data_IF_933737406536
#
_entry.id   IF_933737406536
#
_cell.length_a   1.000
_cell.length_b   1.000
_cell.length_c   1.000
_cell.angle_alpha   90.00
_cell.angle_beta   90.00
_cell.angle_gamma   90.00
#
_symmetry.space_group_name_H-M   'P 1'
#
loop_
_entity.id
_entity.type
_entity.pdbx_description
1 polymer ?
#
# COMPACT_ATOMS: atom_id res chain seq x y z
N UNK A 1 -3.10 -4.59 -41.39
CA UNK A 1 -3.56 -5.08 -39.82
C UNK A 1 -3.16 -6.54 -39.17
N UNK A 2 -2.16 -6.73 -38.73
CA UNK A 2 -1.75 -8.10 -38.01
C UNK A 2 -2.20 -9.00 -37.21
N UNK A 3 -3.15 -8.32 -36.76
CA UNK A 3 -3.72 -8.37 -35.82
C UNK A 3 -5.18 -8.84 -35.75
N UNK A 4 -5.30 -10.51 -35.81
CA UNK A 4 -6.86 -10.53 -35.72
C UNK A 4 -7.76 -10.14 -34.58
N UNK A 5 -8.57 -9.99 -33.92
CA UNK A 5 -9.41 -9.95 -33.05
C UNK A 5 -9.02 -11.22 -31.72
N UNK A 6 -8.60 -12.25 -32.20
CA UNK A 6 -8.66 -13.09 -31.21
C UNK A 6 -7.20 -12.74 -30.30
N UNK A 7 -6.25 -12.43 -30.95
CA UNK A 7 -4.88 -11.25 -30.13
C UNK A 7 -5.62 -10.84 -29.39
N UNK A 8 -6.70 -9.42 -29.40
CA UNK A 8 -7.18 -8.43 -28.36
C UNK A 8 -8.16 -9.25 -27.54
N UNK A 9 -8.38 -10.02 -27.66
CA UNK A 9 -9.34 -10.98 -26.35
C UNK A 9 -8.75 -11.53 -25.64
N UNK A 10 -7.26 -12.33 -26.34
CA UNK A 10 -6.31 -12.74 -25.13
C UNK A 10 -5.69 -11.68 -24.50
N UNK A 11 -5.53 -10.30 -24.80
CA UNK A 11 -4.60 -9.51 -24.33
C UNK A 11 -5.80 -8.53 -23.00
N UNK A 12 -7.03 -8.47 -23.57
CA UNK A 12 -8.02 -8.00 -23.01
C UNK A 12 -8.32 -9.07 -21.20
N UNK A 13 -7.82 -10.40 -21.49
CA UNK A 13 -7.94 -11.08 -20.21
C UNK A 13 -7.67 -10.68 -19.15
N UNK A 14 -8.07 -10.60 -18.16
CA UNK A 14 -8.00 -10.03 -16.71
C UNK A 14 -7.24 -11.23 -15.92
N UNK A 15 -6.78 -11.19 -14.55
CA UNK A 15 -6.16 -11.61 -13.57
C UNK A 15 -6.55 -13.13 -13.90
N UNK A 16 -5.55 -14.04 -13.86
CA UNK A 16 -5.96 -15.57 -13.65
C UNK A 16 -6.16 -15.78 -11.96
N UNK A 17 -6.56 -16.79 -11.68
CA UNK A 17 -7.07 -17.08 -10.54
C UNK A 17 -5.94 -17.27 -9.31
N UNK A 18 -4.77 -17.84 -10.09
CA UNK A 18 -3.61 -18.00 -9.26
C UNK A 18 -3.01 -16.58 -8.95
N UNK A 19 -2.87 -15.36 -9.73
CA UNK A 19 -2.54 -14.16 -8.92
C UNK A 19 -3.73 -13.65 -8.61
N UNK A 20 -5.01 -13.89 -7.96
CA UNK A 20 -5.80 -13.31 -7.38
C UNK A 20 -5.33 -13.73 -6.05
N UNK A 21 -5.30 -15.51 -5.59
CA UNK A 21 -4.59 -16.61 -4.88
C UNK A 21 -3.26 -15.54 -4.06
N UNK A 22 -2.13 -15.22 -5.03
CA UNK A 22 -1.19 -14.90 -4.64
C UNK A 22 -1.03 -13.38 -4.02
N UNK A 23 -2.34 -12.98 -4.27
CA UNK A 23 -2.48 -11.19 -3.77
C UNK A 23 -3.23 -11.12 -2.81
N UNK A 24 -4.31 -12.40 -2.49
CA UNK A 24 -4.79 -12.77 -0.77
C UNK A 24 -3.69 -13.14 0.26
N UNK A 25 -2.49 -13.70 -0.14
CA UNK A 25 -1.59 -14.72 0.05
C UNK A 25 -1.04 -13.70 0.94
N UNK A 26 -0.16 -12.74 0.03
CA UNK A 26 0.55 -11.43 0.16
C UNK A 26 0.25 -10.47 1.11
N UNK A 27 -1.25 -10.30 1.56
CA UNK A 27 -2.27 -9.10 2.06
C UNK A 27 -2.13 -10.03 3.57
N UNK A 28 -2.50 -11.52 3.58
CA UNK A 28 -2.71 -12.13 4.86
C UNK A 28 -1.12 -12.10 5.51
N UNK A 29 -0.20 -12.36 4.68
CA UNK A 29 1.41 -12.44 5.29
C UNK A 29 1.74 -11.26 5.71
N UNK A 30 1.42 -10.08 5.50
CA UNK A 30 1.79 -8.61 5.67
C UNK A 30 1.36 -8.50 7.21
N UNK A 31 -0.62 -8.90 7.07
CA UNK A 31 -1.41 -8.83 8.02
C UNK A 31 -0.85 -9.46 9.08
N UNK A 32 -0.69 -10.55 9.14
CA UNK A 32 0.57 -11.46 9.99
C UNK A 32 1.46 -10.47 10.73
N UNK A 33 2.58 -10.46 9.76
CA UNK A 33 3.87 -9.41 10.23
C UNK A 33 3.38 -8.05 11.17
N UNK A 34 2.35 -7.86 10.40
CA UNK A 34 1.93 -5.96 11.32
C UNK A 34 1.41 -6.78 13.28
N UNK A 35 1.10 -7.77 13.25
CA UNK A 35 0.09 -8.48 13.88
C UNK A 35 1.06 -8.84 15.09
N UNK A 36 2.16 -9.24 14.86
CA UNK A 36 3.19 -9.96 15.12
C UNK A 36 4.22 -8.43 16.04
N UNK A 37 3.71 -7.41 15.39
CA UNK A 37 4.82 -6.24 16.39
C UNK A 37 3.86 -6.03 17.08
N UNK A 38 4.54 -5.78 18.81
CA UNK A 38 3.69 -5.60 19.84
C UNK A 38 3.23 -4.16 19.78
N UNK A 39 3.85 -3.12 19.24
CA UNK A 39 3.68 -1.85 19.14
C UNK A 39 2.49 -1.54 18.38
N UNK A 40 2.95 -2.39 16.79
CA UNK A 40 1.79 -2.16 16.05
C UNK A 40 0.59 -2.76 16.24
N UNK A 41 0.50 -3.93 16.95
CA UNK A 41 -1.26 -4.68 16.88
C UNK A 41 -1.73 -3.99 18.21
N UNK A 42 -1.34 -2.55 18.51
CA UNK A 42 -2.25 -1.98 19.47
C UNK A 42 -2.36 -0.62 18.61
N UNK A 43 -2.41 -0.02 17.62
CA UNK A 43 -2.80 0.70 16.68
C UNK A 43 -3.89 0.02 15.70
N UNK A 44 -4.76 0.90 15.32
CA UNK A 44 -5.79 0.75 14.15
C UNK A 44 -5.11 0.99 12.75
N UNK A 45 -4.86 -0.07 12.44
CA UNK A 45 -4.25 -0.20 11.55
C UNK A 45 -4.81 -1.16 10.39
N UNK A 46 -5.51 -0.77 9.21
CA UNK A 46 -6.06 -1.51 7.94
C UNK A 46 -4.91 -2.28 6.80
N UNK A 47 -4.95 -3.28 6.78
CA UNK A 47 -4.10 -3.98 5.24
C UNK A 47 -4.98 -4.40 4.23
N UNK A 48 -4.36 -3.42 3.44
CA UNK A 48 -5.41 -4.34 1.97
C UNK A 48 -4.64 -3.54 0.70
N UNK A 49 -4.33 -4.94 -0.34
CA UNK A 49 -4.00 -4.82 -1.66
C UNK A 49 -4.54 -3.26 -2.69
N UNK A 50 -4.38 -2.81 -3.15
CA UNK A 50 -3.92 -1.75 -4.54
C UNK A 50 -3.41 -2.08 -5.60
N UNK A 51 -3.72 -1.08 -6.41
CA UNK A 51 -3.10 -1.13 -7.92
C UNK A 51 -4.33 -2.29 -9.01
N UNK A 52 -3.26 -2.34 -9.79
CA UNK A 52 -3.54 -2.99 -10.72
C UNK A 52 -4.61 -4.77 -10.80
N UNK A 53 -4.49 -5.35 -9.09
CA UNK A 53 -4.67 -6.34 -8.98
C UNK A 53 -6.50 -5.44 -8.13
N UNK A 54 -6.66 -4.51 -7.75
CA UNK A 54 -7.83 -3.98 -7.23
C UNK A 54 -8.55 -3.43 -8.24
N UNK A 55 -8.11 -2.83 -9.68
CA UNK A 55 -9.06 -2.51 -10.37
C UNK A 55 -9.27 -4.13 -11.88
N UNK A 56 -8.12 -5.05 -11.49
CA UNK A 56 -8.34 -6.04 -12.61
C UNK A 56 -7.87 -5.58 -13.63
N UNK A 57 -6.87 -4.72 -13.32
CA UNK A 57 -6.39 -3.98 -14.74
C UNK A 57 -4.61 -4.50 -15.54
N UNK A 58 -4.53 -5.60 -14.35
CA UNK A 58 -3.25 -6.70 -14.84
C UNK A 58 -3.21 -7.35 -15.86
N UNK A 59 -2.09 -6.77 -16.73
CA UNK A 59 -1.90 -8.10 -17.57
C UNK A 59 -1.51 -9.04 -17.55
N UNK A 60 -1.64 -10.68 -18.02
CA UNK A 60 -0.95 -11.62 -17.40
C UNK A 60 0.15 -11.77 -17.39
N UNK A 61 0.89 -12.48 -16.10
CA UNK A 61 2.18 -12.93 -15.84
C UNK A 61 3.08 -12.23 -14.94
N UNK A 62 3.75 -12.40 -13.82
CA UNK A 62 4.56 -12.00 -12.77
C UNK A 62 4.36 -10.53 -12.39
N UNK A 63 3.02 -9.87 -12.54
CA UNK A 63 2.60 -8.77 -11.61
C UNK A 63 3.41 -8.54 -10.49
N UNK A 64 3.67 -7.18 -9.81
CA UNK A 64 3.94 -7.10 -8.48
C UNK A 64 2.60 -6.85 -7.55
N UNK A 65 2.47 -7.20 -6.68
CA UNK A 65 1.50 -7.38 -5.59
C UNK A 65 1.62 -5.84 -4.50
N UNK A 66 0.90 -4.92 -5.11
CA UNK A 66 0.86 -3.84 -3.97
C UNK A 66 0.31 -3.58 -2.82
N UNK A 67 0.40 -3.46 -1.66
CA UNK A 67 -0.14 -3.83 -0.24
C UNK A 67 -0.03 -2.85 0.36
N UNK A 68 -1.02 -2.42 0.71
CA UNK A 68 -1.17 -1.05 1.95
C UNK A 68 -1.33 -1.10 2.68
N UNK A 69 -0.42 -0.35 3.75
CA UNK A 69 -0.67 -0.71 5.79
C UNK A 69 -0.69 0.62 6.04
N UNK A 70 -2.43 1.33 6.26
CA UNK A 70 -3.08 1.80 6.64
C UNK A 70 -3.17 2.10 8.52
N UNK A 71 -2.77 3.32 8.77
CA UNK A 71 -2.81 3.80 10.42
C UNK A 71 -3.65 4.46 10.34
N UNK A 72 -5.17 4.43 10.74
CA UNK A 72 -5.85 4.97 10.78
C UNK A 72 -6.58 6.40 11.89
N UNK A 73 -5.48 6.04 12.99
CA UNK A 73 -5.91 6.98 14.54
C UNK A 73 -5.03 8.15 13.69
N UNK A 74 -4.68 8.75 12.60
CA UNK A 74 -4.44 10.02 12.50
C UNK A 74 -4.22 10.20 10.55
N UNK A 75 -4.64 11.20 10.40
CA UNK A 75 -4.51 11.16 8.50
C UNK A 75 -3.48 13.09 8.24
N UNK A 76 -3.39 13.40 7.05
CA UNK A 76 -3.27 14.51 6.44
C UNK A 76 -4.15 14.91 5.87
N UNK A 77 -3.77 15.95 5.61
CA UNK A 77 -5.22 17.51 5.36
C UNK A 77 -4.41 18.38 5.31
N UNK A 78 -5.13 19.11 3.61
CA UNK A 78 -5.02 20.87 3.15
C UNK A 78 -6.15 21.01 4.15
N UNK A 79 -6.43 22.11 4.79
CA UNK A 79 -7.24 23.11 4.60
C UNK A 79 -7.73 23.95 3.53
N UNK A 80 -9.02 24.44 3.42
CA UNK A 80 -9.35 25.35 2.11
C UNK A 80 -8.41 26.57 3.13
N UNK A 81 -8.55 28.13 1.88
CA UNK A 81 -7.91 29.40 2.51
C UNK A 81 -8.51 29.59 3.53
N UNK A 82 -7.99 30.09 4.67
CA UNK A 82 -8.65 31.01 5.67
C UNK A 82 -9.28 30.17 6.92
N UNK A 83 -9.48 28.20 6.55
CA UNK A 83 -9.57 27.90 7.32
C UNK A 83 -8.40 26.62 8.35
N UNK A 84 -8.12 26.45 9.53
CA UNK A 84 -7.48 25.62 10.05
C UNK A 84 -8.02 24.41 10.69
N UNK A 85 -7.07 23.76 11.43
CA UNK A 85 -7.24 22.73 12.29
C UNK A 85 -8.04 22.85 13.03
N UNK A 86 -8.41 23.94 14.07
CA UNK A 86 -9.59 24.18 14.99
C UNK A 86 -10.62 24.68 14.15
N UNK A 87 -11.43 25.12 13.42
CA UNK A 87 -12.41 25.41 12.72
C UNK A 87 -13.10 23.72 12.27
N UNK A 88 -12.09 22.81 12.08
CA UNK A 88 -12.96 20.99 12.34
C UNK A 88 -12.75 20.60 13.30
N UNK A 89 -12.14 21.12 14.85
CA UNK A 89 -12.15 20.59 15.78
C UNK A 89 -11.02 18.97 15.50
N UNK A 90 -10.04 19.45 14.43
CA UNK A 90 -8.50 18.42 14.55
C UNK A 90 -7.63 18.59 15.43
N UNK A 91 -6.75 17.52 15.96
CA UNK A 91 -5.80 17.77 17.21
C UNK A 91 -4.08 17.50 16.33
N UNK A 92 -3.11 17.76 16.88
CA UNK A 92 -2.29 17.11 15.85
C UNK A 92 -1.98 15.97 16.25
N UNK A 93 -1.95 15.01 15.33
CA UNK A 93 -1.37 13.21 15.27
C UNK A 93 -0.24 13.43 16.03
N UNK A 94 -0.40 12.41 17.38
CA UNK A 94 0.85 12.08 18.69
C UNK A 94 1.34 11.04 17.69
N UNK A 95 1.34 10.55 16.36
CA UNK A 95 2.47 9.79 15.79
C UNK A 95 3.17 10.58 14.61
N UNK A 96 3.98 10.87 13.96
CA UNK A 96 4.76 11.40 13.35
C UNK A 96 4.86 9.88 12.34
N UNK A 97 4.86 10.48 10.83
CA UNK A 97 4.82 9.36 10.01
C UNK A 97 6.07 8.97 10.14
N UNK A 98 7.36 9.78 9.73
CA UNK A 98 8.45 8.83 9.99
C UNK A 98 8.82 7.57 11.44
N UNK A 99 8.38 8.11 12.19
CA UNK A 99 8.29 7.10 13.43
C UNK A 99 7.20 6.07 12.75
N UNK A 100 6.30 5.89 12.48
CA UNK A 100 5.48 4.95 12.01
C UNK A 100 5.70 4.12 10.91
N UNK A 101 6.81 4.70 9.68
CA UNK A 101 7.23 4.15 8.91
C UNK A 101 8.46 3.50 9.60
N UNK A 102 9.28 3.81 10.20
CA UNK A 102 10.06 2.57 10.93
C UNK A 102 9.77 1.31 11.82
N UNK A 103 8.48 1.91 12.48
CA UNK A 103 8.01 1.20 13.08
C UNK A 103 7.08 -0.20 12.28
N UNK A 104 6.84 0.11 10.97
CA UNK A 104 6.51 -0.70 10.26
C UNK A 104 8.02 -1.67 9.27
N UNK A 105 8.66 -0.43 9.41
CA UNK A 105 10.41 -1.39 8.92
C UNK A 105 10.52 -2.13 9.69
N UNK A 106 10.51 -1.86 11.16
CA UNK A 106 11.28 -2.78 12.54
C UNK A 106 10.45 -4.34 12.06
N UNK A 107 8.71 -4.07 11.99
CA UNK A 107 7.98 -5.36 11.78
C UNK A 107 8.38 -5.95 10.82
N UNK A 108 8.47 -5.46 9.53
CA UNK A 108 8.45 -6.73 8.50
C UNK A 108 9.90 -6.90 8.65
N UNK A 109 10.99 -6.22 9.01
CA UNK A 109 12.49 -6.91 8.86
C UNK A 109 12.65 -8.07 9.76
N UNK A 110 11.75 -8.04 11.39
CA UNK A 110 11.58 -9.16 12.37
C UNK A 110 10.67 -10.11 11.44
N UNK A 111 9.68 -10.12 10.92
CA UNK A 111 9.34 -11.52 9.99
C UNK A 111 9.22 -11.94 9.00
N UNK A 112 10.24 -11.19 7.89
CA UNK A 112 10.82 -12.22 6.72
C UNK A 112 12.08 -12.16 6.50
N UNK A 113 12.66 -11.41 7.85
CA UNK A 113 14.23 -11.02 7.64
C UNK A 113 14.99 -9.91 7.13
N UNK A 114 16.12 -9.68 7.59
CA UNK A 114 16.86 -8.73 7.01
C UNK A 114 17.08 -8.35 5.74
N UNK A 115 17.58 -9.12 5.32
CA UNK A 115 17.89 -9.33 4.08
C UNK A 115 17.13 -9.31 2.84
N UNK A 116 15.89 -9.55 3.42
CA UNK A 116 14.63 -9.64 2.81
C UNK A 116 13.86 -8.42 1.83
N UNK A 117 13.81 -7.55 3.03
CA UNK A 117 13.56 -6.05 3.04
C UNK A 117 14.05 -4.81 2.96
N UNK A 118 14.25 -4.53 1.81
CA UNK A 118 14.84 -3.52 1.54
C UNK A 118 13.79 -2.24 1.74
N UNK A 119 14.43 -1.14 2.41
CA UNK A 119 13.43 0.61 2.74
C UNK A 119 13.73 1.16 1.43
N UNK A 120 13.22 1.63 0.33
CA UNK A 120 12.88 3.05 -0.27
C UNK A 120 12.15 3.92 0.05
N UNK A 121 12.35 5.28 -0.66
CA UNK A 121 11.58 6.42 -0.47
C UNK A 121 10.49 6.42 -0.02
N UNK A 122 9.65 5.46 -0.96
CA UNK A 122 8.09 5.38 -0.64
C UNK A 122 7.46 4.19 -0.24
N UNK A 123 8.30 3.17 0.06
CA UNK A 123 7.74 1.84 -0.11
C UNK A 123 9.08 0.95 0.66
N UNK A 124 8.71 -0.32 1.25
CA UNK A 124 9.27 -1.33 1.53
C UNK A 124 8.91 -2.58 0.17
N UNK A 125 10.18 -3.06 -0.26
CA UNK A 125 10.65 -3.98 -1.16
C UNK A 125 10.98 -4.99 -0.67
N UNK A 126 9.95 -7.04 -0.55
CA UNK A 126 10.12 -7.70 0.46
C UNK A 126 10.77 -8.67 -1.08
N UNK A 127 11.94 -9.37 -1.17
CA UNK A 127 12.32 -10.19 -1.62
C UNK A 127 11.53 -11.52 -1.93
N UNK A 128 10.47 -12.07 -0.84
CA UNK A 128 9.63 -13.03 -1.07
C UNK A 128 8.13 -12.81 -1.44
N UNK A 129 7.61 -11.33 -1.59
CA UNK A 129 6.68 -10.72 -2.05
C UNK A 129 7.14 -9.49 -2.95
N UNK A 130 6.72 -9.55 -4.27
CA UNK A 130 7.33 -8.19 -4.66
C UNK A 130 5.81 -7.12 -4.68
N UNK A 131 6.39 -6.05 -3.15
CA UNK A 131 5.64 -5.22 -2.57
C UNK A 131 6.41 -3.91 -2.48
N UNK A 132 5.54 -3.17 -2.95
CA UNK A 132 5.84 -2.04 -4.02
C UNK A 132 5.46 -0.71 -3.35
N UNK A 133 4.58 -1.00 -2.00
CA UNK A 133 3.56 0.43 -1.40
C UNK A 133 3.39 0.22 -0.11
N UNK A 134 4.02 1.21 0.64
CA UNK A 134 3.32 1.47 2.23
C UNK A 134 2.53 3.01 2.07
N UNK A 135 1.37 3.19 2.12
CA UNK A 135 0.79 4.15 2.47
C UNK A 135 -0.07 4.33 4.01
N UNK A 136 0.29 6.05 4.19
CA UNK A 136 -0.79 6.11 5.21
C UNK A 136 -1.79 6.63 4.52
N UNK A 137 -2.94 6.86 5.43
CA UNK A 137 -3.87 7.72 5.00
C UNK A 137 -3.43 9.28 4.12
N UNK A 138 -2.82 8.85 3.13
CA UNK A 138 -2.93 10.58 2.22
C UNK A 138 -4.63 10.37 1.53
N UNK A 139 -5.40 10.30 2.03
CA UNK A 139 -7.09 10.92 1.53
C UNK A 139 -7.78 9.21 1.01
N UNK A 140 -8.60 9.18 1.86
CA UNK A 140 -9.21 8.33 0.43
C UNK A 140 -9.93 9.31 -0.59
N UNK A 141 -10.07 8.84 -1.50
CA UNK A 141 -9.97 9.25 -2.82
C UNK A 141 -8.94 9.96 -3.23
N UNK A 142 -8.41 9.10 -4.42
CA UNK A 142 -7.18 9.83 -5.29
C UNK A 142 -7.81 10.98 -5.97
N UNK A 143 -7.78 12.41 -5.50
CA UNK A 143 -7.64 13.35 -6.75
C UNK A 143 -6.17 12.98 -6.89
N UNK A 144 -5.90 12.81 -8.15
CA UNK A 144 -4.31 13.84 -9.02
C UNK A 144 -4.64 14.94 -8.79
N UNK A 145 -3.90 15.67 -7.80
CA UNK A 145 -3.46 17.32 -8.24
C UNK A 145 -2.16 17.14 -8.84
N UNK A 146 -1.19 17.56 -9.34
CA UNK A 146 -0.53 18.08 -10.14
C UNK A 146 0.23 18.17 -9.30
N UNK A 147 2.29 17.79 -9.57
CA UNK A 147 2.90 18.46 -9.37
C UNK A 147 3.56 17.76 -8.01
N UNK A 148 4.01 16.38 -8.10
CA UNK A 148 5.32 16.00 -7.23
C UNK A 148 6.49 16.94 -7.86
N UNK A 149 6.83 17.81 -7.31
CA UNK A 149 8.57 18.21 -7.43
C UNK A 149 9.46 17.27 -6.05
N UNK A 150 10.38 17.00 -6.58
CA UNK A 150 11.96 16.39 -5.57
C UNK A 150 11.62 14.70 -4.92
#
# INVERSE_FOLDING_TARGET
>A
MNFIEENFVSWAQGPSKTESEKCKNSENTIRKAIAADSDLAKLDITVFAQGSYKARTNIRQNSDVDICVRYNGAFFTEYPDGKSKEDFGNVDGKLPFADYKDMVGRALRSYFGVSSVTRGNKAFDIRALRITKISRLENGIFPFPRHFQA
#
